data_IF_691651319459
#
_entry.id   IF_691651319459
#
_cell.length_a   1.000
_cell.length_b   1.000
_cell.length_c   1.000
_cell.angle_alpha   90.00
_cell.angle_beta   90.00
_cell.angle_gamma   90.00
#
_symmetry.space_group_name_H-M   'P 1'
#
loop_
_entity.id
_entity.type
_entity.pdbx_description
1 polymer ?
#
# COMPACT_ATOMS: atom_id res chain seq x y z
N UNK A 1 52.98 -47.29 -36.12
CA UNK A 1 52.87 -45.74 -35.79
C UNK A 1 53.40 -46.14 -34.16
N UNK A 2 55.07 -45.90 -33.56
CA UNK A 2 55.18 -45.66 -32.43
C UNK A 2 54.25 -44.13 -31.28
N UNK A 3 54.09 -44.27 -31.06
CA UNK A 3 53.44 -42.85 -29.83
C UNK A 3 54.42 -42.86 -28.82
N UNK A 4 54.59 -41.38 -28.60
CA UNK A 4 55.47 -41.31 -27.38
C UNK A 4 54.73 -40.84 -26.23
N UNK A 5 55.07 -41.07 -24.70
CA UNK A 5 53.97 -40.80 -23.88
C UNK A 5 53.72 -39.13 -23.56
N UNK A 6 54.35 -38.23 -24.35
CA UNK A 6 54.35 -36.71 -24.84
C UNK A 6 52.57 -37.05 -25.42
N UNK A 7 53.05 -37.67 -26.79
CA UNK A 7 51.24 -37.79 -27.26
C UNK A 7 50.32 -38.37 -26.53
N UNK A 8 50.73 -39.35 -25.97
CA UNK A 8 49.42 -39.77 -24.72
C UNK A 8 48.59 -38.69 -23.84
N UNK A 9 49.67 -37.93 -23.37
CA UNK A 9 49.36 -36.82 -22.36
C UNK A 9 48.38 -35.99 -23.19
N UNK A 10 49.15 -34.77 -24.32
CA UNK A 10 48.38 -34.73 -24.81
C UNK A 10 46.81 -35.19 -25.29
N UNK A 11 46.79 -36.13 -25.95
CA UNK A 11 45.57 -36.94 -25.94
C UNK A 11 44.19 -36.64 -24.69
N UNK A 12 45.23 -37.38 -23.57
CA UNK A 12 44.45 -36.80 -22.32
C UNK A 12 43.80 -35.55 -21.71
N UNK A 13 44.76 -34.50 -21.78
CA UNK A 13 44.59 -33.46 -21.59
C UNK A 13 43.32 -33.18 -22.79
N UNK A 14 43.59 -33.11 -24.16
CA UNK A 14 42.78 -33.09 -25.26
C UNK A 14 40.79 -33.38 -24.57
N UNK A 15 41.00 -34.78 -24.06
CA UNK A 15 40.09 -35.61 -23.84
C UNK A 15 39.12 -34.92 -22.17
N UNK A 16 40.05 -34.34 -21.24
CA UNK A 16 39.11 -33.52 -20.56
C UNK A 16 38.72 -31.99 -20.43
N UNK A 17 39.31 -31.57 -21.55
CA UNK A 17 38.91 -30.14 -21.76
C UNK A 17 37.89 -30.64 -22.44
N UNK A 18 37.65 -31.65 -23.42
CA UNK A 18 35.73 -31.71 -24.49
C UNK A 18 35.21 -32.24 -23.21
N UNK A 19 35.61 -32.90 -22.31
CA UNK A 19 34.45 -33.58 -21.05
C UNK A 19 33.85 -32.23 -20.41
N UNK A 20 35.02 -31.34 -20.33
CA UNK A 20 34.81 -30.32 -19.41
C UNK A 20 33.45 -29.01 -20.23
N UNK A 21 33.72 -28.89 -21.18
CA UNK A 21 32.88 -27.98 -22.32
C UNK A 21 31.88 -28.47 -22.18
N UNK A 22 31.73 -30.09 -22.46
CA UNK A 22 30.39 -30.66 -22.59
C UNK A 22 29.84 -30.58 -21.36
N UNK A 23 30.09 -30.56 -20.07
CA UNK A 23 29.40 -30.22 -18.57
C UNK A 23 29.08 -29.38 -18.60
N UNK A 24 29.84 -28.00 -19.38
CA UNK A 24 29.48 -26.54 -19.37
C UNK A 24 28.46 -26.05 -19.81
N UNK A 25 28.01 -26.74 -21.60
CA UNK A 25 27.58 -27.01 -22.13
C UNK A 25 25.88 -27.37 -22.13
N UNK A 26 25.72 -28.17 -21.11
CA UNK A 26 24.69 -29.09 -20.45
C UNK A 26 24.28 -28.21 -19.33
N UNK A 27 24.56 -27.40 -18.60
CA UNK A 27 24.12 -26.43 -17.36
C UNK A 27 24.08 -25.71 -18.19
N UNK A 28 24.68 -25.08 -18.89
CA UNK A 28 24.00 -23.41 -19.49
C UNK A 28 22.52 -23.72 -20.55
N UNK A 29 22.42 -25.09 -21.00
CA UNK A 29 21.50 -25.79 -20.76
C UNK A 29 20.31 -25.43 -20.31
N UNK A 30 20.64 -25.75 -19.25
CA UNK A 30 19.54 -26.35 -17.45
C UNK A 30 19.53 -24.60 -17.12
N UNK A 31 20.28 -24.33 -17.46
CA UNK A 31 20.34 -22.88 -16.29
C UNK A 31 19.31 -21.76 -17.33
N UNK A 32 19.30 -21.95 -19.18
CA UNK A 32 18.42 -21.22 -19.49
C UNK A 32 16.75 -21.86 -19.49
N UNK A 33 17.12 -22.77 -19.20
CA UNK A 33 15.44 -23.48 -19.23
C UNK A 33 14.93 -22.77 -17.38
N UNK A 34 15.77 -22.70 -16.48
CA UNK A 34 15.47 -22.17 -15.26
C UNK A 34 15.28 -20.58 -15.40
N UNK A 35 16.20 -19.76 -16.35
CA UNK A 35 16.21 -18.77 -16.55
C UNK A 35 14.28 -17.90 -17.37
N UNK A 36 14.15 -19.17 -18.26
CA UNK A 36 13.09 -18.59 -19.10
C UNK A 36 11.70 -18.49 -18.26
N UNK A 37 11.67 -19.79 -17.61
CA UNK A 37 11.02 -20.42 -16.26
C UNK A 37 10.54 -18.89 -15.30
N UNK A 38 11.63 -18.21 -14.59
CA UNK A 38 11.63 -17.32 -13.80
C UNK A 38 11.23 -15.77 -14.38
N UNK A 39 11.79 -16.01 -15.42
CA UNK A 39 11.17 -14.96 -16.37
C UNK A 39 9.31 -14.63 -16.76
N UNK A 40 8.94 -15.95 -17.06
CA UNK A 40 7.38 -15.80 -17.06
C UNK A 40 6.84 -15.77 -15.83
N UNK A 41 7.43 -16.59 -14.66
CA UNK A 41 6.81 -16.15 -13.36
C UNK A 41 6.76 -14.94 -12.98
N UNK A 42 7.76 -14.29 -13.60
CA UNK A 42 7.90 -12.88 -13.12
C UNK A 42 6.93 -11.60 -13.90
N UNK A 43 6.58 -12.26 -14.92
CA UNK A 43 5.52 -11.61 -15.86
C UNK A 43 3.95 -11.88 -15.63
N UNK A 44 3.88 -12.66 -14.86
CA UNK A 44 3.00 -13.13 -13.85
C UNK A 44 2.31 -12.72 -12.84
N UNK A 45 3.53 -12.60 -12.03
CA UNK A 45 3.47 -11.62 -10.89
C UNK A 45 3.21 -10.41 -10.75
N UNK A 46 4.43 -9.55 -11.73
CA UNK A 46 4.03 -8.50 -12.62
C UNK A 46 2.31 -7.54 -12.67
N UNK A 47 1.64 -8.68 -13.86
CA UNK A 47 0.24 -8.59 -14.06
C UNK A 47 -0.63 -8.95 -13.01
N UNK A 48 -0.71 -9.59 -11.88
CA UNK A 48 -1.36 -10.14 -10.55
C UNK A 48 -1.13 -8.69 -9.90
N UNK A 49 -0.17 -8.48 -9.36
CA UNK A 49 0.27 -6.98 -9.06
C UNK A 49 -0.38 -5.69 -9.10
N UNK A 50 -0.18 -5.73 -10.27
CA UNK A 50 -1.06 -4.29 -11.09
C UNK A 50 -2.73 -5.11 -10.77
N UNK A 51 -3.07 -6.01 -11.44
CA UNK A 51 -4.67 -6.11 -11.37
C UNK A 51 -5.21 -5.94 -9.36
N UNK A 52 -4.44 -6.43 -8.63
CA UNK A 52 -4.41 -6.23 -7.34
C UNK A 52 -4.70 -4.68 -6.91
N UNK A 53 -3.05 -3.97 -7.21
CA UNK A 53 -3.29 -2.44 -7.06
C UNK A 53 -4.48 -2.03 -7.79
N UNK A 54 -4.99 -2.16 -8.96
CA UNK A 54 -6.01 -1.46 -9.68
C UNK A 54 -7.45 -1.65 -9.12
N UNK A 55 -7.26 -2.91 -8.04
CA UNK A 55 -8.53 -3.47 -7.22
C UNK A 55 -8.63 -2.23 -5.73
N UNK A 56 -7.79 -2.47 -5.63
CA UNK A 56 -7.40 -1.28 -4.39
C UNK A 56 -7.89 -0.01 -4.95
N UNK A 57 -7.55 0.68 -5.49
CA UNK A 57 -7.90 2.14 -5.92
C UNK A 57 -8.53 2.44 -6.45
N UNK A 58 -9.97 1.20 -7.17
CA UNK A 58 -11.24 1.08 -7.42
C UNK A 58 -11.97 1.51 -5.90
N UNK A 59 -11.35 0.38 -4.83
CA UNK A 59 -12.30 0.37 -3.44
C UNK A 59 -12.01 1.92 -2.55
N UNK A 60 -10.68 2.09 -2.80
CA UNK A 60 -11.01 3.74 -1.93
C UNK A 60 -11.25 4.52 -2.71
N UNK A 61 -11.31 4.74 -3.96
CA UNK A 61 -12.27 5.86 -4.29
C UNK A 61 -13.78 5.33 -4.21
N UNK A 62 -13.97 4.30 -4.37
CA UNK A 62 -15.57 3.64 -3.48
C UNK A 62 -15.54 4.65 -2.46
N UNK A 63 -14.57 3.98 -1.43
CA UNK A 63 -14.90 4.73 -0.22
C UNK A 63 -14.95 6.10 0.26
N UNK A 64 -13.58 6.62 -0.47
CA UNK A 64 -13.88 7.87 -0.05
C UNK A 64 -15.61 8.94 -0.79
N UNK A 65 -15.54 8.55 -2.12
CA UNK A 65 -17.07 8.93 -2.19
C UNK A 65 -18.02 8.32 -1.15
N UNK A 66 -18.22 7.83 -0.68
CA UNK A 66 -19.29 7.05 0.22
C UNK A 66 -19.33 8.24 1.71
N UNK A 67 -17.71 8.61 1.77
CA UNK A 67 -17.57 8.77 3.16
C UNK A 67 -17.88 10.31 2.99
N UNK A 68 -17.83 11.16 1.73
CA UNK A 68 -17.80 12.61 1.62
C UNK A 68 -19.71 12.31 1.75
N UNK A 69 -20.33 11.71 1.12
CA UNK A 69 -21.47 11.35 1.13
C UNK A 69 -22.36 11.34 2.67
N UNK A 70 -21.15 10.60 3.83
CA UNK A 70 -21.97 10.68 5.24
C UNK A 70 -21.21 11.75 5.71
N UNK A 71 -20.64 12.26 5.23
CA UNK A 71 -19.78 13.52 5.81
C UNK A 71 -21.06 15.00 5.33
N UNK A 72 -21.23 15.09 4.51
CA UNK A 72 -22.46 15.81 3.99
C UNK A 72 -23.79 15.65 4.25
N UNK A 73 -24.39 14.56 4.72
CA UNK A 73 -25.51 13.92 6.01
C UNK A 73 -25.12 14.31 6.96
N UNK A 74 -23.68 14.09 7.74
CA UNK A 74 -23.89 14.59 9.14
C UNK A 74 -23.87 16.60 9.03
N UNK A 75 -23.53 16.65 8.58
CA UNK A 75 -23.72 18.42 8.57
C UNK A 75 -25.16 18.57 8.37
N UNK A 76 -25.79 18.47 7.74
CA UNK A 76 -27.36 18.58 7.47
C UNK A 76 -27.73 18.07 9.08
N UNK A 77 -27.44 17.11 9.57
CA UNK A 77 -28.23 16.64 10.04
C UNK A 77 -27.76 17.24 11.45
N UNK A 78 -26.38 18.06 11.89
CA UNK A 78 -26.05 18.95 13.02
C UNK A 78 -26.63 20.22 12.37
N UNK A 79 -27.34 20.35 11.52
CA UNK A 79 -28.26 21.53 11.13
C UNK A 79 -27.61 22.92 10.15
N UNK A 80 -26.81 22.26 9.36
CA UNK A 80 -25.76 22.86 8.29
C UNK A 80 -27.15 22.95 7.15
N UNK A 81 -27.57 24.33 6.57
CA UNK A 81 -28.13 24.33 5.51
C UNK A 81 -28.41 22.58 4.60
N UNK A 82 -29.53 22.06 3.90
CA UNK A 82 -29.41 20.99 3.11
C UNK A 82 -28.80 21.98 1.71
N UNK A 83 -28.03 21.18 0.53
CA UNK A 83 -27.39 21.69 -0.23
C UNK A 83 -28.73 21.86 -1.27
N UNK A 84 -29.04 23.40 -1.72
CA UNK A 84 -30.29 23.06 -3.02
C UNK A 84 -31.70 23.52 -1.55
N UNK A 85 -31.96 23.54 -0.59
CA UNK A 85 -33.02 24.60 -0.46
C UNK A 85 -32.52 26.29 -0.17
N UNK A 86 -33.02 26.56 -1.43
CA UNK A 86 -33.31 28.48 -1.14
C UNK A 86 -33.72 28.35 0.82
N UNK A 87 -32.93 29.65 0.74
CA UNK A 87 -33.34 30.24 2.30
C UNK A 87 -34.68 30.83 2.16
N UNK A 88 -35.82 30.56 1.85
CA UNK A 88 -36.49 30.92 2.58
C UNK A 88 -37.02 31.70 3.75
N UNK A 89 -35.93 32.75 4.27
CA UNK A 89 -35.43 33.69 5.67
C UNK A 89 -37.34 33.63 5.73
N UNK A 90 -37.73 32.68 6.03
CA UNK A 90 -38.91 33.08 7.49
C UNK A 90 -38.61 33.12 8.12
N UNK A 91 -38.24 34.13 8.99
CA UNK A 91 -38.32 34.32 10.23
C UNK A 91 -39.31 34.99 10.40
N UNK A 92 -40.19 34.06 10.91
CA UNK A 92 -41.82 34.00 11.96
C UNK A 92 -41.29 34.35 13.00
N UNK A 93 -40.48 35.27 13.54
CA UNK A 93 -39.71 35.92 15.36
C UNK A 93 -40.47 36.61 15.82
N UNK A 94 -41.69 36.39 15.82
CA UNK A 94 -42.64 37.37 16.26
C UNK A 94 -43.34 36.55 17.83
N UNK A 95 -43.24 35.58 17.74
CA UNK A 95 -43.73 34.98 19.25
C UNK A 95 -42.89 34.46 20.09
N UNK A 96 -41.80 35.42 20.87
CA UNK A 96 -40.83 35.31 21.84
C UNK A 96 -41.80 35.74 23.24
N UNK A 97 -42.37 34.78 24.31
CA UNK A 97 -42.42 35.65 25.49
C UNK A 97 -40.96 35.69 25.91
N UNK A 98 -40.27 36.87 26.76
CA UNK A 98 -38.93 37.61 27.17
C UNK A 98 -39.31 36.98 28.60
N UNK A 99 -38.42 36.02 29.47
CA UNK A 99 -38.65 35.86 30.66
C UNK A 99 -37.21 36.44 31.44
N UNK A 100 -37.71 37.70 31.67
CA UNK A 100 -35.96 37.85 32.38
C UNK A 100 -35.72 37.29 33.48
N UNK A 101 -35.00 35.92 33.67
CA UNK A 101 -34.04 36.15 34.77
C UNK A 101 -32.82 35.85 34.66
N UNK A 102 -33.23 37.24 35.21
CA UNK A 102 -31.91 37.76 36.24
C UNK A 102 -31.65 36.42 37.40
N UNK A 103 -30.53 36.43 37.15
CA UNK A 103 -29.35 35.84 38.35
C UNK A 103 -28.03 34.67 37.69
N UNK A 104 -27.15 35.04 37.76
CA UNK A 104 -25.54 34.36 38.06
C UNK A 104 -24.62 34.69 37.29
N UNK A 105 -23.45 35.00 37.91
CA UNK A 105 -22.29 35.60 37.33
C UNK A 105 -21.46 35.36 36.30
N UNK A 106 -20.45 35.31 35.91
CA UNK A 106 -19.68 35.00 34.71
C UNK A 106 -18.52 34.78 35.32
N UNK A 107 -17.76 33.39 35.22
CA UNK A 107 -16.01 33.32 35.07
C UNK A 107 -15.97 31.65 34.65
N UNK A 108 -16.15 31.39 33.83
CA UNK A 108 -15.12 30.39 33.27
C UNK A 108 -13.75 30.83 32.85
N UNK A 109 -12.88 30.07 33.69
CA UNK A 109 -11.39 30.12 33.49
C UNK A 109 -10.49 29.14 34.10
N UNK A 110 -10.68 27.59 34.03
CA UNK A 110 -9.45 26.82 33.50
C UNK A 110 -9.55 25.56 33.10
N UNK A 111 -9.38 25.09 31.21
CA UNK A 111 -9.73 24.04 30.94
C UNK A 111 -7.66 24.04 30.31
N UNK A 112 -7.64 23.47 31.66
CA UNK A 112 -5.59 23.19 31.36
C UNK A 112 -5.83 22.06 29.81
N UNK A 113 -4.79 22.69 29.18
CA UNK A 113 -4.49 21.88 27.44
C UNK A 113 -3.90 20.73 27.85
N UNK A 114 -3.51 19.94 28.88
CA UNK A 114 -2.56 19.05 29.23
C UNK A 114 -1.90 17.87 27.96
N UNK A 115 -1.24 18.21 27.23
CA UNK A 115 -0.52 17.95 26.93
C UNK A 115 -0.23 16.20 26.21
N UNK A 116 0.14 16.31 25.30
CA UNK A 116 0.66 15.11 24.10
C UNK A 116 1.27 13.93 24.95
N UNK A 117 0.82 12.89 24.29
CA UNK A 117 1.23 11.39 24.76
C UNK A 117 1.56 11.17 23.56
N UNK A 118 3.35 10.66 23.69
CA UNK A 118 3.61 10.43 22.64
C UNK A 118 3.50 8.93 21.92
N UNK A 119 3.66 9.05 20.46
CA UNK A 119 3.70 7.61 19.66
C UNK A 119 4.44 7.16 20.03
N UNK A 120 4.09 5.79 20.71
CA UNK A 120 5.65 4.85 21.11
C UNK A 120 6.01 3.90 20.17
N UNK A 121 6.70 4.41 19.03
CA UNK A 121 7.18 3.33 18.26
C UNK A 121 8.39 2.52 18.91
N UNK A 122 7.98 0.68 19.32
CA UNK A 122 9.56 0.28 19.16
C UNK A 122 9.48 -1.14 18.07
N UNK A 123 10.16 -0.69 17.55
CA UNK A 123 10.96 -2.10 17.11
C UNK A 123 11.37 -2.80 17.84
N UNK A 124 11.40 -4.44 17.68
CA UNK A 124 12.57 -4.84 16.90
C UNK A 124 12.21 -6.40 16.76
N UNK A 125 12.58 -6.75 15.77
CA UNK A 125 12.22 -8.09 15.06
C UNK A 125 13.52 -8.76 15.58
N UNK A 126 13.37 -10.11 16.79
CA UNK A 126 13.92 -11.05 16.81
C UNK A 126 14.27 -11.98 16.10
N UNK A 127 15.11 -12.44 15.37
CA UNK A 127 15.13 -13.67 14.43
C UNK A 127 15.80 -14.60 15.27
N UNK A 128 15.07 -15.74 15.57
CA UNK A 128 16.18 -16.82 16.19
C UNK A 128 16.03 -18.25 15.35
#
# INVERSE_FOLDING_TARGET
MISTMKDRSIAAFIQDLNQHIRRQENQMCVDMIELKKAKTRIMELEEELKATREDYKEEIVTLVEKNDDLTKKLGVFMGDPAPGGDDDDSTCLENYIIIDDTDSDPSEDDLEDEAGADIMESSTEQFF
#
